data_IF_978055892788
#
_entry.id   IF_978055892788
#
_cell.length_a   1.000
_cell.length_b   1.000
_cell.length_c   1.000
_cell.angle_alpha   90.00
_cell.angle_beta   90.00
_cell.angle_gamma   90.00
#
_symmetry.space_group_name_H-M   'P 1'
#
loop_
_entity.id
_entity.type
_entity.pdbx_description
1 polymer ?
#
# COMPACT_ATOMS: atom_id res chain seq x y z
N UNK A 1 -21.87 1.72 -4.52
CA UNK A 1 -20.59 0.98 -4.22
C UNK A 1 -19.49 1.99 -5.53
N UNK A 2 -20.29 2.90 -6.53
CA UNK A 2 -19.28 3.14 -7.54
C UNK A 2 -18.60 5.11 -7.48
N UNK A 3 -19.09 5.51 -6.11
CA UNK A 3 -18.44 6.80 -6.40
C UNK A 3 -17.21 6.85 -5.48
N UNK A 4 -16.83 5.96 -4.66
CA UNK A 4 -15.71 5.98 -3.42
C UNK A 4 -14.75 4.85 -4.57
N UNK A 5 -15.23 4.03 -5.54
CA UNK A 5 -14.30 3.11 -6.16
C UNK A 5 -13.53 4.51 -7.03
N UNK A 6 -14.51 5.34 -7.59
CA UNK A 6 -14.18 6.22 -8.97
C UNK A 6 -12.85 7.39 -8.16
N UNK A 7 -13.25 7.77 -7.14
CA UNK A 7 -12.16 8.66 -6.80
C UNK A 7 -11.02 7.71 -6.23
N UNK A 8 -10.67 6.88 -5.53
CA UNK A 8 -9.92 6.12 -5.01
C UNK A 8 -9.40 5.81 -6.48
N UNK A 9 -9.64 5.49 -7.78
CA UNK A 9 -9.22 5.09 -9.43
C UNK A 9 -8.20 5.63 -9.69
N UNK A 10 -8.88 7.46 -9.88
CA UNK A 10 -7.89 8.25 -10.14
C UNK A 10 -6.66 8.70 -9.65
N UNK A 11 -6.65 8.63 -8.75
CA UNK A 11 -5.08 8.32 -7.72
C UNK A 11 -4.60 7.11 -7.53
N UNK A 12 -5.01 6.55 -8.07
CA UNK A 12 -4.51 4.48 -8.19
C UNK A 12 -4.05 4.20 -6.56
N UNK A 13 -5.26 4.33 -6.09
CA UNK A 13 -5.44 3.79 -4.72
C UNK A 13 -6.52 2.60 -4.74
N UNK A 14 -7.48 2.86 -5.40
CA UNK A 14 -8.30 1.32 -6.14
C UNK A 14 -8.75 1.10 -7.30
N UNK A 15 -9.21 -0.13 -7.82
CA UNK A 15 -9.57 -0.11 -8.94
C UNK A 15 -10.85 -0.92 -8.94
N UNK A 16 -11.73 -1.26 -9.61
CA UNK A 16 -13.51 -1.90 -9.64
C UNK A 16 -13.01 -3.01 -10.60
N UNK A 17 -12.24 -3.50 -11.09
CA UNK A 17 -11.91 -4.57 -12.10
C UNK A 17 -11.56 -6.19 -11.06
N UNK A 18 -12.45 -6.83 -11.86
CA UNK A 18 -12.15 -8.25 -11.14
C UNK A 18 -11.51 -9.17 -12.02
N UNK A 19 -11.54 -9.97 -12.00
CA UNK A 19 -10.02 -10.70 -12.86
C UNK A 19 -9.68 -11.98 -12.18
N UNK A 20 -9.24 -13.43 -12.67
CA UNK A 20 -8.61 -14.36 -12.45
C UNK A 20 -7.07 -15.07 -13.13
N UNK A 21 -6.32 -15.14 -12.12
CA UNK A 21 -5.01 -15.75 -12.64
C UNK A 21 -4.16 -14.16 -13.49
N UNK A 22 -5.05 -13.32 -13.21
CA UNK A 22 -3.72 -11.83 -13.67
C UNK A 22 -2.65 -11.81 -13.05
N UNK A 23 -1.44 -12.16 -14.15
CA UNK A 23 -0.20 -11.33 -13.84
C UNK A 23 0.21 -10.03 -13.03
N UNK A 24 0.69 -10.36 -11.83
CA UNK A 24 1.24 -8.96 -11.25
C UNK A 24 2.51 -9.05 -10.79
N UNK A 25 3.19 -7.56 -10.52
CA UNK A 25 4.50 -7.47 -10.12
C UNK A 25 4.52 -6.61 -8.64
N UNK A 26 5.38 -7.29 -7.70
CA UNK A 26 5.39 -6.51 -6.75
C UNK A 26 7.15 -6.02 -6.41
N UNK A 27 7.30 -4.70 -6.38
CA UNK A 27 8.52 -3.90 -6.09
C UNK A 27 9.02 -3.16 -5.15
N UNK A 28 9.83 -3.49 -3.99
CA UNK A 28 10.06 -2.79 -2.78
C UNK A 28 11.72 -2.54 -3.04
N UNK A 29 11.55 -0.50 -2.69
CA UNK A 29 12.38 -0.32 -2.54
C UNK A 29 12.73 1.03 -1.58
N UNK A 30 14.16 0.55 -0.80
CA UNK A 30 14.30 1.17 0.20
C UNK A 30 15.41 2.14 0.00
N UNK A 31 14.65 3.47 0.44
CA UNK A 31 16.22 4.79 0.50
C UNK A 31 15.56 5.84 1.31
N UNK A 32 16.62 6.73 1.18
CA UNK A 32 16.15 8.14 2.23
C UNK A 32 15.58 9.22 1.66
N UNK A 33 14.82 9.36 2.02
CA UNK A 33 13.66 10.90 1.49
C UNK A 33 14.24 12.07 1.51
N UNK A 34 13.89 12.98 0.61
CA UNK A 34 14.30 14.42 0.90
C UNK A 34 14.33 14.91 1.95
N UNK A 35 13.62 13.88 3.11
CA UNK A 35 13.54 14.65 4.65
C UNK A 35 14.41 14.09 5.32
N UNK A 36 14.92 13.11 4.73
CA UNK A 36 16.37 12.23 5.38
C UNK A 36 15.76 11.11 5.92
N UNK A 37 14.30 11.25 6.16
CA UNK A 37 13.38 10.09 6.75
C UNK A 37 13.57 8.25 5.83
N UNK A 38 13.68 7.01 6.68
CA UNK A 38 14.14 5.65 6.21
C UNK A 38 12.52 5.35 5.63
N UNK A 39 12.39 5.56 4.36
CA UNK A 39 11.32 4.99 3.23
C UNK A 39 11.34 3.83 2.41
N UNK A 40 10.21 3.49 2.42
CA UNK A 40 9.90 2.10 1.62
C UNK A 40 9.26 2.32 0.57
N UNK A 41 9.38 2.47 -0.85
CA UNK A 41 8.31 2.27 -1.82
C UNK A 41 7.86 0.92 -1.98
N UNK A 42 6.69 0.59 -2.16
CA UNK A 42 5.87 -0.43 -2.55
C UNK A 42 4.80 -0.11 -3.86
N UNK A 43 5.56 -0.87 -4.57
CA UNK A 43 4.98 -0.33 -6.61
C UNK A 43 4.12 -2.05 -6.86
N UNK A 44 3.05 -1.77 -7.14
CA UNK A 44 2.27 -3.20 -7.57
C UNK A 44 1.83 -2.72 -8.57
N UNK A 45 2.18 -3.64 -9.95
CA UNK A 45 1.26 -3.29 -10.80
C UNK A 45 0.62 -5.11 -11.18
N UNK A 46 -0.79 -4.74 -11.94
CA UNK A 46 -1.26 -6.11 -12.82
C UNK A 46 -1.87 -5.76 -14.08
N UNK A 47 -1.29 -6.75 -14.64
CA UNK A 47 -1.19 -6.86 -16.12
C UNK A 47 -2.79 -7.51 -16.75
N UNK A 48 -3.75 -6.89 -15.72
CA UNK A 48 -5.13 -6.94 -15.91
C UNK A 48 -5.97 -6.46 -17.42
N UNK A 49 -6.71 -6.60 -17.85
CA UNK A 49 -7.40 -6.08 -19.35
C UNK A 49 -7.33 -4.16 -19.65
N UNK A 50 -7.11 -4.37 -18.15
CA UNK A 50 -6.56 -2.43 -17.74
C UNK A 50 -5.19 -2.48 -17.32
N UNK A 51 -3.74 -2.62 -17.35
CA UNK A 51 -3.22 -2.27 -16.43
C UNK A 51 -3.29 -1.51 -15.42
N UNK A 52 -2.80 -1.80 -14.40
CA UNK A 52 -2.91 -0.99 -12.89
C UNK A 52 -1.63 -0.97 -12.16
N UNK A 53 -1.03 -0.09 -12.12
CA UNK A 53 -0.32 0.76 -11.21
C UNK A 53 -0.60 0.96 -9.70
N UNK A 54 -0.67 0.68 -8.54
CA UNK A 54 -0.50 0.96 -7.30
C UNK A 54 0.63 1.63 -6.36
N UNK A 55 1.36 2.41 -5.98
CA UNK A 55 2.04 3.15 -5.31
C UNK A 55 2.00 3.40 -3.64
N UNK A 56 2.27 3.01 -2.92
CA UNK A 56 2.96 3.24 -1.49
C UNK A 56 4.24 3.44 -0.92
N UNK A 57 3.83 4.14 -0.07
CA UNK A 57 5.53 4.94 0.50
C UNK A 57 5.53 5.10 1.99
N UNK A 58 5.79 4.10 2.21
CA UNK A 58 5.92 3.87 4.01
C UNK A 58 7.26 4.25 4.55
N UNK A 59 6.90 5.24 5.47
CA UNK A 59 7.92 5.73 6.69
C UNK A 59 7.40 5.19 8.08
N UNK A 60 8.35 5.00 8.81
CA UNK A 60 8.21 5.28 10.67
C UNK A 60 8.09 6.25 11.42
N UNK A 61 7.19 7.06 11.54
CA UNK A 61 6.72 8.40 12.25
C UNK A 61 6.91 7.81 13.72
N UNK A 62 7.98 8.57 14.38
CA UNK A 62 8.11 8.87 15.64
C UNK A 62 7.22 9.24 16.63
N UNK A 63 6.36 10.53 16.14
CA UNK A 63 5.68 11.14 16.46
C UNK A 63 4.41 10.34 17.01
N UNK A 64 3.75 9.05 15.82
CA UNK A 64 2.95 8.18 15.95
C UNK A 64 3.84 7.06 16.65
N UNK A 65 4.68 6.48 16.61
CA UNK A 65 5.81 5.25 17.09
C UNK A 65 4.56 4.57 16.18
N UNK A 66 5.02 4.42 14.63
CA UNK A 66 3.94 3.35 13.81
C UNK A 66 4.60 3.63 12.71
N UNK A 67 4.32 2.90 11.91
CA UNK A 67 4.59 3.16 10.16
C UNK A 67 3.26 3.72 9.57
N UNK A 68 3.58 4.70 9.01
CA UNK A 68 2.64 5.68 8.34
C UNK A 68 3.05 5.59 6.40
N UNK A 69 1.85 4.63 5.76
CA UNK A 69 1.81 4.75 4.49
C UNK A 69 1.26 5.59 3.75
N UNK A 70 1.72 6.14 2.96
CA UNK A 70 1.18 7.40 2.20
C UNK A 70 0.71 6.44 0.75
N UNK A 71 -0.28 6.62 0.63
CA UNK A 71 -1.59 5.99 -0.85
C UNK A 71 -0.88 7.23 -2.06
N UNK A 72 -0.86 6.94 -2.99
CA UNK A 72 -0.87 7.30 -4.12
C UNK A 72 0.43 7.98 -4.26
N UNK A 73 1.01 8.51 -5.63
CA UNK A 73 2.10 9.45 -6.21
C UNK A 73 2.47 10.28 -5.61
N UNK A 74 1.93 11.01 -4.97
CA UNK A 74 1.26 12.88 -4.43
C UNK A 74 1.49 12.73 -2.94
N UNK A 75 1.40 11.57 -1.93
CA UNK A 75 1.00 11.27 -0.91
C UNK A 75 0.10 12.10 0.07
N UNK A 76 -1.14 12.08 -0.08
CA UNK A 76 -2.20 12.53 -0.13
C UNK A 76 -3.10 12.08 0.97
N UNK A 77 -2.78 11.07 1.00
CA UNK A 77 -3.60 10.02 2.08
C UNK A 77 -2.10 9.27 2.99
N UNK A 78 -2.30 9.58 3.82
CA UNK A 78 -1.39 8.81 5.14
C UNK A 78 -2.39 7.87 5.74
N UNK A 79 -1.71 6.54 6.10
CA UNK A 79 -2.61 5.76 6.46
C UNK A 79 -1.76 5.12 8.18
N UNK A 80 -2.02 5.04 8.92
CA UNK A 80 -1.12 4.04 9.59
C UNK A 80 -1.76 2.72 9.82
N UNK A 81 -0.29 1.97 9.53
CA UNK A 81 -0.63 0.65 9.95
C UNK A 81 0.21 -0.22 11.24
N UNK A 82 -0.64 -0.29 11.62
CA UNK A 82 -0.84 -2.11 12.32
C UNK A 82 0.06 -2.78 12.24
N UNK A 83 1.56 -3.16 12.66
CA UNK A 83 2.22 -4.59 12.21
C UNK A 83 2.06 -5.62 12.90
N UNK A 84 1.87 -7.24 12.78
CA UNK A 84 2.07 -7.88 13.64
C UNK A 84 2.68 -9.38 12.72
N UNK A 85 2.63 -9.92 13.40
CA UNK A 85 3.39 -11.69 13.00
C UNK A 85 1.92 -12.59 13.14
N UNK A 86 1.22 -13.12 12.06
CA UNK A 86 0.39 -14.44 12.39
C UNK A 86 0.64 -15.46 13.26
N UNK A 87 -0.37 -16.27 13.24
CA UNK A 87 -0.13 -17.57 13.56
C UNK A 87 1.38 -19.08 13.14
N UNK A 88 0.92 -18.82 11.59
CA UNK A 88 1.54 -19.19 10.96
C UNK A 88 3.22 -18.78 10.51
N UNK A 89 3.67 -17.47 10.99
CA UNK A 89 4.73 -16.80 10.54
C UNK A 89 4.93 -15.68 10.15
N UNK A 90 3.41 -15.29 9.54
CA UNK A 90 3.77 -14.53 8.63
C UNK A 90 3.42 -12.86 9.12
N UNK A 91 3.85 -12.13 8.31
CA UNK A 91 3.48 -10.66 8.10
C UNK A 91 2.27 -9.98 7.91
N UNK A 92 1.44 -9.56 8.81
CA UNK A 92 0.26 -9.17 8.99
C UNK A 92 0.28 -7.67 9.37
N UNK A 93 -0.49 -6.97 8.03
CA UNK A 93 -0.61 -5.70 8.25
C UNK A 93 -2.03 -5.15 8.27
N UNK A 94 -2.24 -4.02 9.18
CA UNK A 94 -3.45 -3.74 9.22
C UNK A 94 -3.67 -2.38 9.33
N UNK A 95 -4.63 -1.64 8.20
CA UNK A 95 -4.87 0.18 8.48
C UNK A 95 -5.41 0.61 9.51
N UNK A 96 -4.91 1.26 10.14
CA UNK A 96 -5.76 2.24 11.08
C UNK A 96 -6.36 3.93 10.69
N UNK A 97 -6.04 4.84 11.62
CA UNK A 97 -6.40 5.89 11.14
C UNK A 97 -5.98 6.65 10.15
N UNK A 98 -6.71 7.20 9.46
CA UNK A 98 -6.37 7.84 8.03
C UNK A 98 -6.24 8.96 7.99
N UNK A 99 -5.56 9.88 7.29
CA UNK A 99 -5.71 11.36 7.05
C UNK A 99 -5.22 11.86 5.75
N UNK A 100 -6.24 12.96 5.39
CA UNK A 100 -6.00 13.71 3.86
C UNK A 100 -5.12 14.71 3.75
N UNK A 101 -4.10 15.40 3.38
CA UNK A 101 -3.24 16.10 3.28
C UNK A 101 -3.49 16.92 1.56
N UNK A 102 -3.95 18.00 1.98
CA UNK A 102 -3.61 18.74 0.35
C UNK A 102 -3.37 20.29 0.76
N UNK A 103 -1.96 20.36 0.07
CA UNK A 103 -1.87 21.52 0.48
C UNK A 103 -1.73 22.10 2.44
N UNK A 104 -2.01 23.09 2.47
CA UNK A 104 -2.34 23.68 3.86
C UNK A 104 -3.48 22.79 4.70
N UNK A 105 -4.21 21.81 4.03
CA UNK A 105 -5.60 21.33 4.56
C UNK A 105 -4.78 20.21 4.98
N UNK A 106 -5.45 19.61 6.24
CA UNK A 106 -5.03 18.42 6.59
C UNK A 106 -6.31 17.92 7.54
N UNK A 107 -6.82 17.42 7.41
CA UNK A 107 -8.22 16.35 7.98
C UNK A 107 -7.76 14.98 8.30
N UNK A 108 -8.30 14.68 9.62
CA UNK A 108 -8.93 13.17 9.80
C UNK A 108 -9.59 12.52 9.05
N UNK A 109 -9.55 11.48 8.39
CA UNK A 109 -10.63 11.18 7.13
C UNK A 109 -11.79 10.19 8.28
N UNK A 110 -12.61 9.97 7.92
CA UNK A 110 -13.92 9.62 8.98
C UNK A 110 -13.86 7.85 8.40
N UNK A 111 -13.41 7.11 9.32
CA UNK A 111 -13.42 6.00 8.96
C UNK A 111 -14.75 5.56 8.52
N UNK A 112 -15.80 6.09 8.61
CA UNK A 112 -17.08 5.11 8.11
C UNK A 112 -17.37 5.52 6.73
N UNK A 113 -16.43 6.18 6.11
CA UNK A 113 -16.26 6.82 4.58
C UNK A 113 -15.64 5.82 4.06
N UNK A 114 -14.55 5.06 4.94
CA UNK A 114 -13.52 4.20 4.14
C UNK A 114 -13.18 3.06 4.78
N UNK A 115 -12.34 1.91 4.07
CA UNK A 115 -11.85 0.92 4.48
C UNK A 115 -10.80 0.80 5.19
N UNK A 116 -11.01 -0.23 5.92
CA UNK A 116 -9.73 -0.96 6.98
C UNK A 116 -9.07 -2.44 5.58
N UNK A 117 -7.60 -2.25 5.84
CA UNK A 117 -7.02 -3.06 4.62
C UNK A 117 -6.82 -4.38 5.64
N UNK A 118 -7.18 -4.99 5.48
CA UNK A 118 -5.92 -6.68 6.34
C UNK A 118 -5.22 -7.01 4.90
N UNK A 119 -3.72 -6.91 5.04
CA UNK A 119 -2.85 -7.38 4.15
C UNK A 119 -2.06 -8.94 5.23
N UNK A 120 -1.76 -10.17 4.34
CA UNK A 120 -1.12 -10.90 5.14
C UNK A 120 -0.19 -11.37 4.32
N UNK A 121 1.06 -11.62 4.41
CA UNK A 121 2.00 -12.03 3.45
C UNK A 121 2.55 -13.15 4.43
N UNK A 122 2.52 -14.42 3.74
CA UNK A 122 3.81 -15.53 4.18
C UNK A 122 4.27 -16.72 3.61
N UNK A 123 5.01 -17.15 3.34
CA UNK A 123 5.91 -18.33 2.79
C UNK A 123 4.63 -19.95 3.42
N UNK A 124 4.08 -20.61 2.01
CA UNK A 124 3.33 -21.48 1.97
C UNK A 124 4.69 -22.78 1.86
N UNK A 125 4.86 -23.60 2.63
CA UNK A 125 5.55 -24.54 2.99
C UNK A 125 5.23 -25.88 2.28
N UNK A 126 4.13 -25.69 1.13
CA UNK A 126 3.52 -27.40 0.95
C UNK A 126 3.72 -26.54 -0.63
N UNK A 127 3.44 -25.09 -1.02
CA UNK A 127 3.10 -25.03 -2.72
C UNK A 127 5.04 -24.40 -2.87
N UNK A 128 6.17 -24.24 -1.92
CA UNK A 128 7.01 -23.86 -1.86
C UNK A 128 6.89 -22.13 -2.60
N UNK A 129 6.47 -21.39 -2.23
CA UNK A 129 5.89 -20.10 -2.95
C UNK A 129 5.53 -19.00 -1.70
N UNK A 130 5.68 -17.67 -2.02
CA UNK A 130 5.00 -16.55 -1.12
C UNK A 130 3.49 -16.57 -1.66
N UNK A 131 2.86 -16.07 -0.45
CA UNK A 131 1.16 -15.97 -0.98
C UNK A 131 1.14 -14.65 -0.12
N UNK A 132 -0.23 -14.00 -1.24
CA UNK A 132 -0.45 -12.70 -0.40
C UNK A 132 -2.23 -12.64 -0.25
N UNK A 133 -2.23 -12.12 1.17
CA UNK A 133 -4.22 -12.14 1.05
C UNK A 133 -4.51 -10.45 1.40
N UNK A 134 -4.81 -9.50 0.51
CA UNK A 134 -5.76 -8.43 0.43
C UNK A 134 -7.10 -8.61 0.80
N UNK A 135 -7.52 -8.00 1.63
CA UNK A 135 -8.90 -7.44 2.10
C UNK A 135 -9.35 -6.32 2.72
N UNK A 136 -10.03 -5.19 2.10
CA UNK A 136 -10.54 -4.04 2.34
C UNK A 136 -11.63 -4.22 2.62
N UNK A 137 -12.34 -4.05 3.90
CA UNK A 137 -13.81 -3.76 4.43
C UNK A 137 -13.54 -2.55 4.97
N UNK A 138 -15.40 -2.08 4.84
CA UNK A 138 -15.73 -1.18 5.48
C UNK A 138 -16.97 -1.17 6.45
N UNK A 139 -16.70 -1.33 7.43
CA UNK A 139 -17.61 -1.68 8.59
C UNK A 139 -19.46 -1.32 8.06
N UNK A 140 -20.01 -0.60 7.85
CA UNK A 140 -20.92 -0.77 7.03
C UNK A 140 -21.54 -1.13 5.84
N UNK A 141 -20.48 -0.85 4.54
CA UNK A 141 -20.40 -1.52 3.51
C UNK A 141 -20.08 -2.95 3.21
N UNK A 142 -19.57 -3.77 3.98
CA UNK A 142 -19.03 -5.01 4.05
C UNK A 142 -17.78 -4.91 3.35
N UNK A 143 -17.42 -5.71 2.44
CA UNK A 143 -16.07 -5.59 1.65
C UNK A 143 -16.19 -4.46 0.74
N UNK A 144 -15.27 -4.13 0.46
CA UNK A 144 -14.95 -3.33 -0.79
C UNK A 144 -14.07 -3.53 -1.76
N UNK A 145 -13.31 -4.20 -1.49
CA UNK A 145 -12.16 -5.14 -2.58
C UNK A 145 -11.14 -6.03 -1.66
N UNK A 146 -10.50 -6.79 -2.73
CA UNK A 146 -9.42 -7.19 -2.20
C UNK A 146 -9.06 -8.78 -3.18
N UNK A 147 -7.68 -9.11 -2.76
CA UNK A 147 -7.34 -9.82 -3.66
C UNK A 147 -6.37 -11.03 -3.37
N UNK A 148 -6.16 -12.28 -3.86
CA UNK A 148 -5.32 -13.18 -3.37
C UNK A 148 -4.49 -13.90 -4.41
N UNK A 149 -3.08 -13.77 -4.06
CA UNK A 149 -2.55 -14.39 -5.28
C UNK A 149 -1.23 -15.14 -4.67
N UNK A 150 0.06 -15.92 -5.03
CA UNK A 150 1.01 -16.02 -4.67
C UNK A 150 2.27 -15.39 -5.91
N UNK A 151 3.39 -15.68 -5.31
CA UNK A 151 4.40 -15.26 -6.07
C UNK A 151 5.76 -15.44 -5.19
N UNK A 152 6.77 -15.54 -6.35
CA UNK A 152 9.00 -15.79 -5.85
C UNK A 152 8.66 -14.44 -5.67
N UNK A 153 10.33 -14.23 -5.04
CA UNK A 153 10.78 -13.31 -4.12
C UNK A 153 12.00 -13.43 -5.15
N UNK A 154 12.70 -11.77 -5.59
CA UNK A 154 14.08 -12.42 -5.94
C UNK A 154 14.66 -10.54 -5.12
N UNK A 155 15.84 -11.17 -4.79
CA UNK A 155 16.60 -10.08 -3.84
C UNK A 155 17.40 -9.16 -5.00
N UNK A 156 17.41 -8.15 -5.06
CA UNK A 156 18.10 -7.33 -6.20
C UNK A 156 19.19 -5.97 -5.31
N UNK A 157 20.47 -6.01 -5.19
CA UNK A 157 21.24 -4.73 -4.83
C UNK A 157 20.52 -4.12 -5.66
N UNK A 158 20.85 -3.07 -5.15
CA UNK A 158 20.58 -1.42 -5.62
C UNK A 158 21.45 -0.28 -4.51
N UNK A 159 22.25 -0.07 -5.61
CA UNK A 159 22.98 1.25 -5.26
C UNK A 159 22.39 2.43 -5.30
N UNK A 160 22.58 3.01 -4.03
CA UNK A 160 22.19 4.38 -3.51
C UNK A 160 21.53 5.14 -4.71
N UNK A 161 22.58 5.62 -5.87
CA UNK A 161 22.39 6.30 -7.03
C UNK A 161 21.43 5.68 -7.81
N UNK A 162 20.84 4.69 -7.75
CA UNK A 162 20.21 3.52 -8.88
C UNK A 162 18.54 3.73 -8.54
N UNK A 163 18.22 4.46 -7.92
CA UNK A 163 16.45 4.74 -7.69
C UNK A 163 16.19 5.42 -8.23
N UNK A 164 15.61 4.92 -9.59
CA UNK A 164 15.25 5.53 -10.55
C UNK A 164 13.97 6.86 -10.57
N UNK A 165 13.92 8.03 -10.93
CA UNK A 165 12.76 8.89 -10.42
C UNK A 165 11.54 8.66 -10.53
N UNK A 166 10.60 7.51 -11.09
CA UNK A 166 9.66 6.83 -11.25
C UNK A 166 9.63 6.01 -9.58
N UNK A 167 10.25 5.62 -9.37
CA UNK A 167 9.90 4.76 -7.91
C UNK A 167 10.06 5.73 -6.31
N UNK A 168 10.14 7.20 -6.52
CA UNK A 168 9.43 8.13 -5.99
C UNK A 168 8.51 8.92 -5.89
N UNK A 169 8.03 9.49 -4.87
CA UNK A 169 6.53 9.76 -5.40
C UNK A 169 7.09 11.33 -5.83
N UNK A 170 5.93 11.82 -6.85
CA UNK A 170 5.94 13.01 -7.38
C UNK A 170 5.85 14.41 -6.22
N UNK A 171 5.61 14.23 -5.24
CA UNK A 171 5.44 15.29 -3.55
C UNK A 171 5.57 14.45 -2.56
N UNK A 172 6.54 14.87 -1.58
CA UNK A 172 6.52 13.69 -0.32
C UNK A 172 5.94 15.12 0.97
N UNK A 173 5.02 14.14 1.08
CA UNK A 173 4.20 15.08 2.99
C UNK A 173 5.17 15.13 3.65
N UNK A 174 5.35 16.48 4.53
CA UNK A 174 6.40 16.39 5.51
C UNK A 174 5.67 16.28 7.08
N UNK A 175 4.60 16.56 7.04
CA UNK A 175 3.95 16.86 8.53
C UNK A 175 4.00 14.97 9.39
N UNK A 176 4.75 14.34 8.64
CA UNK A 176 5.45 13.17 9.66
C UNK A 176 6.98 12.75 10.14
#
# INVERSE_FOLDING_TARGET
TLPFLSVGSWRSIMFPERGRNVPFSIENHAYRDSFGRETVTWIRRFAGRKPRRFDAYMIFSDARNRIVDYLGTHQHLAVDLDLSVDERGGLRIRSGAQRLYEGRIAFEFPLIFSGVANVCEWFDDSANRYRIEVDVHNRYWGRLFGYRGSFDVEYRPIGAAEILPDIRPKREERRE
#
